data_IF_664686562248
#
_entry.id   IF_664686562248
#
_cell.length_a   1.000
_cell.length_b   1.000
_cell.length_c   1.000
_cell.angle_alpha   90.00
_cell.angle_beta   90.00
_cell.angle_gamma   90.00
#
_symmetry.space_group_name_H-M   'P 1'
#
loop_
_entity.id
_entity.type
_entity.pdbx_description
1 polymer ?
#
# COMPACT_ATOMS: atom_id res chain seq x y z
N UNK A 1 7.98 -6.09 -16.06
CA UNK A 1 7.26 -4.56 -16.37
C UNK A 1 5.95 -5.49 -17.19
N UNK A 2 4.83 -5.13 -16.45
CA UNK A 2 3.69 -5.78 -16.72
C UNK A 2 2.98 -5.17 -17.76
N UNK A 3 2.97 -5.69 -19.10
CA UNK A 3 2.04 -5.42 -19.72
C UNK A 3 0.37 -5.03 -20.11
N UNK A 4 -0.24 -4.02 -20.26
CA UNK A 4 -1.65 -3.52 -20.32
C UNK A 4 -2.34 -3.19 -18.74
N UNK A 5 -1.11 -3.21 -17.44
CA UNK A 5 -1.61 -2.70 -16.52
C UNK A 5 -1.82 -1.15 -16.79
N UNK A 6 -3.23 -0.80 -16.32
CA UNK A 6 -3.72 1.02 -16.49
C UNK A 6 -4.36 0.87 -17.46
N UNK A 7 -4.89 0.10 -18.31
CA UNK A 7 -5.97 0.69 -18.99
C UNK A 7 -7.20 0.00 -19.10
N UNK A 8 -7.77 0.46 -18.05
CA UNK A 8 -8.87 -0.11 -18.03
C UNK A 8 -10.10 1.17 -17.88
N UNK A 9 -10.82 0.74 -18.90
CA UNK A 9 -11.95 2.10 -19.07
C UNK A 9 -13.46 1.97 -17.69
N UNK A 10 -13.11 0.84 -16.85
CA UNK A 10 -13.85 1.52 -16.14
C UNK A 10 -13.85 2.57 -14.42
N UNK A 11 -14.88 3.13 -14.56
CA UNK A 11 -13.84 4.08 -13.39
C UNK A 11 -13.85 3.02 -12.50
N UNK A 12 -12.91 3.95 -11.28
CA UNK A 12 -12.56 3.72 -9.87
C UNK A 12 -13.49 3.28 -9.20
N UNK A 13 -13.72 1.56 -8.57
CA UNK A 13 -14.71 1.47 -7.53
C UNK A 13 -14.31 2.16 -6.39
N UNK A 14 -15.45 2.81 -5.90
CA UNK A 14 -15.09 3.52 -4.40
C UNK A 14 -15.10 2.76 -3.32
N UNK A 15 -14.23 2.52 -2.93
CA UNK A 15 -13.32 2.06 -1.69
C UNK A 15 -14.75 2.45 -0.26
N UNK A 16 -15.80 1.93 -0.39
CA UNK A 16 -16.85 2.63 0.45
C UNK A 16 -17.40 1.03 1.45
N UNK A 17 -16.74 1.21 2.60
CA UNK A 17 -16.63 0.23 3.41
C UNK A 17 -15.15 -0.80 3.18
N UNK A 18 -14.47 -0.96 1.97
CA UNK A 18 -13.31 -1.79 1.60
C UNK A 18 -11.90 -1.14 2.94
N UNK A 19 -11.52 -2.08 3.67
CA UNK A 19 -10.23 -1.88 4.55
C UNK A 19 -9.23 -1.01 3.82
N UNK A 20 -8.33 -0.16 4.64
CA UNK A 20 -7.19 0.57 3.46
C UNK A 20 -6.16 -0.48 2.76
N UNK A 21 -4.93 -0.25 2.27
CA UNK A 21 -4.07 -0.58 1.77
C UNK A 21 -3.00 -0.80 2.92
N UNK A 22 -2.56 -1.68 3.50
CA UNK A 22 -1.54 -1.79 4.55
C UNK A 22 0.16 -1.84 3.28
N UNK A 23 0.92 -0.55 3.77
CA UNK A 23 2.27 -1.51 3.09
C UNK A 23 3.05 -2.81 3.42
N UNK A 24 4.05 -3.65 2.81
CA UNK A 24 4.51 -4.33 3.39
C UNK A 24 5.48 -4.13 4.20
N UNK A 25 5.63 -4.81 5.42
CA UNK A 25 6.87 -4.91 5.97
C UNK A 25 8.30 -5.47 5.56
N UNK A 26 8.99 -5.08 5.64
CA UNK A 26 10.50 -5.48 5.78
C UNK A 26 11.65 -4.21 5.18
N UNK A 27 12.91 -5.00 5.74
CA UNK A 27 14.13 -4.24 5.58
C UNK A 27 15.14 -4.33 4.46
N UNK A 28 14.15 -5.47 3.13
CA UNK A 28 14.97 -5.52 2.02
C UNK A 28 14.02 -4.83 1.08
N UNK A 29 15.17 -3.89 0.28
CA UNK A 29 14.85 -3.15 -0.58
C UNK A 29 13.67 -3.67 -1.66
N UNK A 30 13.43 -4.71 -1.91
CA UNK A 30 12.50 -5.50 -2.82
C UNK A 30 10.78 -5.30 -2.11
N UNK A 31 10.52 -5.17 -0.73
CA UNK A 31 9.77 -4.73 0.17
C UNK A 31 9.14 -3.92 0.04
N UNK A 32 10.49 -2.61 -0.15
CA UNK A 32 9.70 -1.40 -0.33
C UNK A 32 8.51 -0.85 -1.41
N UNK A 33 7.39 -0.55 -1.19
CA UNK A 33 6.92 0.08 -1.92
C UNK A 33 7.11 0.95 -3.26
N UNK A 34 6.89 0.82 -4.35
CA UNK A 34 7.08 1.45 -5.35
C UNK A 34 6.17 3.00 -4.68
N UNK A 35 6.67 4.56 -5.88
CA UNK A 35 6.20 5.36 -5.92
C UNK A 35 4.24 5.01 -6.03
N UNK A 36 3.77 5.89 -5.18
CA UNK A 36 2.51 6.00 -5.29
C UNK A 36 1.90 6.62 -6.90
N UNK A 37 2.49 7.48 -7.81
CA UNK A 37 2.29 7.91 -9.28
C UNK A 37 2.81 6.90 -9.63
N UNK A 38 3.10 6.00 -9.57
CA UNK A 38 3.66 4.85 -10.27
C UNK A 38 2.73 3.73 -9.99
N UNK A 39 1.94 3.77 -9.32
CA UNK A 39 0.95 2.70 -8.85
C UNK A 39 -0.51 3.46 -9.26
N UNK A 40 -0.75 4.34 -8.74
CA UNK A 40 -2.15 4.99 -9.90
C UNK A 40 -2.31 5.03 -10.69
N UNK A 41 -1.28 5.07 -11.76
CA UNK A 41 -1.18 4.75 -12.98
C UNK A 41 -1.62 3.18 -13.41
N UNK A 42 -1.03 2.68 -13.54
CA UNK A 42 -0.80 0.80 -13.32
C UNK A 42 -2.65 -0.01 -12.71
N UNK A 43 -3.06 0.68 -11.86
CA UNK A 43 -4.11 0.57 -10.87
C UNK A 43 -5.00 1.82 -10.66
N UNK A 44 -5.48 2.31 -11.92
CA UNK A 44 -6.67 3.35 -12.00
C UNK A 44 -7.72 3.26 -11.23
N UNK A 45 -8.49 2.22 -11.14
CA UNK A 45 -9.87 1.47 -10.15
C UNK A 45 -9.76 1.52 -8.98
N UNK A 46 -8.14 1.52 -8.06
CA UNK A 46 -7.85 1.53 -6.87
C UNK A 46 -7.99 3.07 -5.92
N UNK A 47 -8.95 2.87 -4.87
CA UNK A 47 -8.55 4.35 -4.02
C UNK A 47 -7.11 4.21 -3.10
N UNK A 48 -6.40 5.29 -3.36
CA UNK A 48 -5.15 5.22 -2.54
C UNK A 48 -5.53 6.46 -1.56
N UNK A 49 -6.37 6.83 -1.81
CA UNK A 49 -6.81 8.11 -0.69
C UNK A 49 -6.05 8.33 0.83
N UNK A 50 -6.27 6.79 1.39
CA UNK A 50 -5.48 6.73 2.55
C UNK A 50 -4.30 6.90 2.80
N UNK A 51 -3.46 6.88 1.40
CA UNK A 51 -2.20 6.94 1.98
C UNK A 51 -1.48 7.85 1.46
N UNK A 52 -0.27 8.85 2.64
CA UNK A 52 0.15 9.77 2.66
C UNK A 52 1.10 9.80 1.56
N UNK A 53 1.54 10.46 0.54
CA UNK A 53 2.77 10.60 -0.13
C UNK A 53 3.34 9.42 -0.84
N UNK A 54 4.48 9.96 -1.39
CA UNK A 54 4.76 9.05 -2.71
C UNK A 54 5.95 8.05 -1.73
N UNK A 55 6.28 8.05 -0.12
CA UNK A 55 7.31 7.85 0.30
C UNK A 55 6.67 6.60 1.17
N UNK A 56 7.29 5.48 1.39
CA UNK A 56 6.92 4.47 2.29
C UNK A 56 7.36 4.57 3.56
N UNK A 57 6.02 4.95 4.61
CA UNK A 57 6.48 5.41 5.71
C UNK A 57 6.56 4.12 6.41
N UNK A 58 6.22 3.36 6.52
CA UNK A 58 6.09 1.32 7.44
C UNK A 58 7.76 1.16 7.04
N UNK A 59 8.09 1.20 5.87
CA UNK A 59 9.27 0.81 5.53
C UNK A 59 10.54 1.60 6.04
N UNK A 60 11.33 0.64 6.56
CA UNK A 60 12.33 1.47 7.55
C UNK A 60 13.74 0.11 7.25
N UNK A 61 14.67 0.97 6.80
CA UNK A 61 15.69 0.13 7.08
C UNK A 61 16.17 -0.12 8.41
N UNK A 62 17.10 -1.40 8.51
CA UNK A 62 17.48 -1.84 9.44
C UNK A 62 17.60 -1.24 10.78
N UNK A 63 17.32 -1.79 12.03
CA UNK A 63 16.16 -2.84 12.52
C UNK A 63 14.80 -3.11 11.52
N UNK A 64 14.85 -4.30 11.39
CA UNK A 64 13.10 -4.16 10.73
C UNK A 64 12.50 -4.00 12.12
N UNK A 65 10.74 -3.51 12.12
CA UNK A 65 10.00 -3.45 13.03
C UNK A 65 9.83 -4.84 13.53
N UNK A 66 9.22 -5.03 15.23
CA UNK A 66 9.28 -5.87 15.98
C UNK A 66 8.19 -6.74 15.78
N UNK A 67 7.89 -7.88 15.69
CA UNK A 67 6.34 -8.89 15.50
C UNK A 67 5.39 -7.97 16.35
N UNK A 68 5.79 -7.18 17.41
CA UNK A 68 4.96 -7.04 18.23
C UNK A 68 4.34 -5.39 18.01
N UNK A 69 5.29 -4.84 17.60
CA UNK A 69 4.32 -3.48 16.55
C UNK A 69 3.66 -3.84 15.35
N UNK A 70 4.03 -4.64 14.58
CA UNK A 70 3.40 -5.13 13.46
C UNK A 70 2.19 -6.22 13.93
N UNK A 71 2.08 -6.59 14.71
CA UNK A 71 0.69 -7.41 15.67
C UNK A 71 0.01 -6.38 16.12
N UNK A 72 0.32 -5.09 16.70
CA UNK A 72 -0.34 -4.01 16.97
C UNK A 72 -1.06 -3.75 15.83
N UNK A 73 -0.39 -2.86 14.93
CA UNK A 73 -0.92 -2.14 13.33
C UNK A 73 -2.01 -3.25 12.57
N UNK A 74 -1.72 -4.56 12.87
CA UNK A 74 -2.46 -5.33 12.31
C UNK A 74 -4.13 -5.25 13.24
N UNK A 75 -4.11 -5.49 14.79
CA UNK A 75 -5.21 -5.05 15.25
C UNK A 75 -5.63 -3.72 14.99
N UNK A 76 -5.26 -2.92 14.86
CA UNK A 76 -5.76 -1.32 14.56
C UNK A 76 -6.31 -1.48 13.03
N UNK A 77 -5.68 -2.42 12.43
CA UNK A 77 -6.35 -2.29 10.59
C UNK A 77 -7.26 -3.79 10.74
N UNK A 78 -7.89 -5.13 11.47
CA UNK A 78 -8.25 -5.25 11.70
C UNK A 78 -9.87 -4.68 12.34
N UNK A 79 -9.47 -3.46 13.24
CA UNK A 79 -10.84 -3.11 13.66
C UNK A 79 -11.15 -1.60 13.52
N UNK A 80 -10.09 -1.69 11.46
CA UNK A 80 -11.08 -0.39 11.21
C UNK A 80 -12.19 -0.81 10.45
#
# INVERSE_FOLDING_TARGET
MVVKAGSSDRPAIPGLNSPPFLPAEGDHPCVMRRSLTKYKSLFPAIDFSTIVGDNDILWKPSPRETSDEVAARGVEFVNW
#
